data_IF_536296438231
#
_entry.id   IF_536296438231
#
_cell.length_a   1.000
_cell.length_b   1.000
_cell.length_c   1.000
_cell.angle_alpha   90.00
_cell.angle_beta   90.00
_cell.angle_gamma   90.00
#
_symmetry.space_group_name_H-M   'P 1'
#
loop_
_entity.id
_entity.type
_entity.pdbx_description
1 polymer ?
#
# COMPACT_ATOMS: atom_id res chain seq x y z
N UNK A 1 -2.42 4.89 17.43
CA UNK A 1 -1.23 4.86 17.00
C UNK A 1 -0.86 3.73 16.22
N UNK A 2 -0.60 4.33 14.71
CA UNK A 2 -0.57 3.32 13.38
C UNK A 2 0.65 2.58 13.70
N UNK A 3 1.20 1.91 14.37
CA UNK A 3 2.27 1.01 14.22
C UNK A 3 2.83 0.20 13.23
N UNK A 4 3.42 1.35 12.15
CA UNK A 4 4.65 1.07 10.77
C UNK A 4 4.73 -0.59 10.76
N UNK A 5 4.41 -1.38 10.87
CA UNK A 5 4.90 -3.08 10.61
C UNK A 5 4.23 -3.89 9.07
N UNK A 6 3.37 -2.92 8.50
CA UNK A 6 2.33 -3.70 7.86
C UNK A 6 2.89 -2.17 6.17
N UNK A 7 3.48 -1.53 6.40
CA UNK A 7 3.44 -0.46 4.96
C UNK A 7 4.61 -0.80 4.47
N UNK A 8 5.92 -1.53 5.40
CA UNK A 8 7.27 -1.96 4.56
C UNK A 8 7.61 -2.99 3.73
N UNK A 9 6.53 -3.87 2.97
CA UNK A 9 6.83 -4.80 2.40
C UNK A 9 6.64 -4.34 1.06
N UNK A 10 5.46 -3.08 0.50
CA UNK A 10 5.20 -2.58 -0.19
C UNK A 10 5.26 -1.72 -1.30
N UNK A 11 6.24 -1.11 -0.77
CA UNK A 11 7.39 0.36 -1.11
C UNK A 11 8.65 -0.12 -1.96
N UNK A 12 8.78 -1.11 -1.85
CA UNK A 12 10.13 -1.59 -2.23
C UNK A 12 10.42 -1.24 -3.81
N UNK A 13 9.41 -1.02 -4.52
CA UNK A 13 9.59 -0.39 -5.88
C UNK A 13 8.19 -0.01 -6.65
N UNK A 14 7.29 1.08 -5.92
CA UNK A 14 6.74 1.99 -6.66
C UNK A 14 6.96 3.33 -6.90
N UNK A 15 7.30 3.31 -8.37
CA UNK A 15 7.48 4.51 -9.16
C UNK A 15 6.41 5.18 -9.26
N UNK A 16 5.99 6.06 -8.98
CA UNK A 16 4.72 6.98 -8.93
C UNK A 16 3.55 7.08 -9.58
N UNK A 17 3.40 6.23 -10.46
CA UNK A 17 2.47 5.75 -11.55
C UNK A 17 1.39 5.09 -11.08
N UNK A 18 1.45 3.97 -10.01
CA UNK A 18 0.79 3.19 -9.53
C UNK A 18 -0.13 3.72 -8.07
N UNK A 19 -1.24 3.25 -8.06
CA UNK A 19 -1.72 3.23 -6.02
C UNK A 19 -0.94 2.27 -5.53
N UNK A 20 -0.83 2.67 -4.40
CA UNK A 20 -0.18 1.88 -3.85
C UNK A 20 -1.71 0.90 -3.02
N UNK A 21 -1.09 -0.42 -2.84
CA UNK A 21 -2.16 -1.35 -1.98
C UNK A 21 -2.51 -1.97 -0.79
N UNK A 22 -3.18 -1.26 0.46
CA UNK A 22 -2.68 -1.78 1.40
C UNK A 22 -4.20 -2.15 2.25
N UNK A 23 -3.57 -3.07 3.31
CA UNK A 23 -4.33 -4.39 3.90
C UNK A 23 -4.34 -3.40 5.23
N UNK A 24 -5.53 -2.90 5.90
CA UNK A 24 -6.05 -2.84 7.36
C UNK A 24 -6.07 -4.13 7.79
N UNK A 25 -5.41 -3.67 9.28
CA UNK A 25 -5.41 -4.52 10.60
C UNK A 25 -6.79 -4.32 10.88
N UNK A 26 -7.41 -6.07 11.49
CA UNK A 26 -8.78 -6.00 12.21
C UNK A 26 -8.95 -4.59 13.31
N UNK A 27 -9.80 -3.85 13.00
CA UNK A 27 -10.31 -2.54 14.28
C UNK A 27 -9.80 -1.32 13.57
N UNK A 28 -9.01 -1.63 12.62
CA UNK A 28 -8.43 0.02 11.74
C UNK A 28 -9.39 1.01 10.71
N UNK A 29 -9.44 1.83 11.41
CA UNK A 29 -10.21 2.92 10.37
C UNK A 29 -9.50 3.62 9.87
N UNK A 30 -8.56 3.97 8.78
CA UNK A 30 -8.34 5.21 7.95
C UNK A 30 -8.10 5.10 6.76
N UNK A 31 -8.58 6.36 6.34
CA UNK A 31 -8.50 7.23 4.71
C UNK A 31 -7.68 6.59 3.85
N UNK A 32 -7.72 6.76 2.60
CA UNK A 32 -6.54 7.16 1.74
C UNK A 32 -6.04 8.19 1.97
N UNK A 33 -6.43 9.29 2.31
CA UNK A 33 -6.05 10.94 2.27
C UNK A 33 -5.41 11.00 3.39
N UNK A 34 -5.48 10.68 4.56
CA UNK A 34 -4.77 10.64 5.84
C UNK A 34 -3.36 9.27 5.57
N UNK A 35 -3.30 8.43 4.71
CA UNK A 35 -2.46 7.83 4.46
C UNK A 35 -1.53 8.45 4.04
N UNK A 36 -2.08 9.15 2.72
CA UNK A 36 -1.18 9.72 1.38
C UNK A 36 -0.75 10.87 2.32
N UNK A 37 -1.63 12.06 3.59
CA UNK A 37 -0.83 12.98 3.87
C UNK A 37 0.16 12.53 5.19
N UNK A 38 0.28 11.25 5.75
CA UNK A 38 1.29 10.63 6.42
C UNK A 38 2.62 10.41 5.74
N UNK A 39 2.37 9.74 4.85
CA UNK A 39 3.24 9.31 3.71
C UNK A 39 4.31 10.19 3.00
N UNK A 40 3.42 11.58 2.89
CA UNK A 40 3.85 12.73 2.11
C UNK A 40 4.56 13.71 3.13
N UNK A 41 5.32 13.82 4.59
CA UNK A 41 5.60 14.04 5.85
C UNK A 41 6.75 13.61 6.08
N UNK A 42 6.61 12.08 5.86
CA UNK A 42 7.80 10.71 5.81
C UNK A 42 8.20 10.42 4.94
N UNK A 43 8.08 10.66 3.79
CA UNK A 43 8.69 10.07 2.06
C UNK A 43 8.49 11.57 1.12
N UNK A 44 9.61 11.75 0.16
CA UNK A 44 10.07 12.51 -0.50
C UNK A 44 8.64 12.24 -1.60
N UNK A 45 7.98 13.93 -2.32
CA UNK A 45 6.91 13.94 -3.45
C UNK A 45 7.03 12.74 -4.32
N UNK A 46 7.95 12.28 -4.63
CA UNK A 46 8.28 11.12 -5.65
C UNK A 46 7.94 10.07 -5.74
N UNK A 47 7.96 9.37 -4.79
CA UNK A 47 7.94 8.20 -3.74
C UNK A 47 6.40 8.28 -2.86
N UNK A 48 5.61 9.11 -3.19
CA UNK A 48 4.24 9.30 -2.34
C UNK A 48 3.34 8.89 -3.64
N UNK A 49 3.03 7.61 -3.14
CA UNK A 49 1.64 7.25 -4.37
C UNK A 49 0.88 8.28 -3.74
N UNK A 50 0.23 8.74 -5.66
CA UNK A 50 -0.85 9.94 -5.44
C UNK A 50 -2.09 9.10 -5.40
N UNK A 51 -2.48 7.43 -5.37
CA UNK A 51 -3.55 7.32 -5.10
C UNK A 51 -3.44 5.81 -3.65
N UNK A 52 -4.00 5.62 -3.02
CA UNK A 52 -4.12 4.54 -1.98
C UNK A 52 -5.60 3.38 -2.43
N UNK A 53 -5.56 2.44 -2.43
CA UNK A 53 -6.86 1.86 -2.96
C UNK A 53 -6.44 0.38 -1.61
N UNK A 54 -7.60 0.01 -0.80
CA UNK A 54 -7.59 -0.91 0.13
C UNK A 54 -7.96 -2.26 -0.19
N UNK A 55 -7.44 -3.30 0.15
CA UNK A 55 -7.58 -4.58 -0.11
C UNK A 55 -7.35 -5.30 0.88
N UNK A 56 -8.00 -6.16 0.95
CA UNK A 56 -8.99 -7.35 2.34
C UNK A 56 -7.60 -8.43 2.08
N UNK A 57 -6.59 -8.80 1.41
CA UNK A 57 -5.49 -9.62 1.38
C UNK A 57 -4.09 -9.29 0.02
N UNK A 58 -2.87 -9.17 0.18
CA UNK A 58 -1.63 -9.11 -0.82
C UNK A 58 -1.91 -10.51 -1.51
N UNK A 59 -2.50 -10.73 -3.43
CA UNK A 59 -2.36 -11.80 -3.48
C UNK A 59 -0.73 -12.43 -3.25
N UNK A 60 -0.64 -13.43 -2.93
CA UNK A 60 1.24 -14.18 -2.58
C UNK A 60 1.13 -15.66 -3.34
N UNK A 61 2.20 -15.73 -4.11
CA UNK A 61 2.59 -17.32 -4.12
C UNK A 61 3.07 -18.20 -3.02
N UNK A 62 2.96 -19.25 -3.15
CA UNK A 62 3.66 -20.32 -1.73
C UNK A 62 4.67 -20.03 -1.56
N UNK A 63 5.29 -19.38 -2.13
CA UNK A 63 6.66 -18.28 -1.33
C UNK A 63 6.93 -17.45 -0.67
N UNK A 64 5.56 -16.92 -0.25
CA UNK A 64 5.25 -15.35 0.07
C UNK A 64 5.52 -14.24 -0.73
N UNK A 65 5.62 -14.52 -2.01
CA UNK A 65 6.54 -13.12 -3.00
C UNK A 65 5.17 -12.75 -3.55
N UNK A 66 4.94 -11.27 -3.10
CA UNK A 66 3.15 -10.67 -3.90
C UNK A 66 3.57 -10.41 -5.05
N UNK A 67 1.98 -10.99 -5.45
CA UNK A 67 1.73 -11.38 -7.35
C UNK A 67 1.10 -10.46 -8.14
N UNK A 68 2.50 -9.24 -8.48
CA UNK A 68 2.20 -7.62 -8.92
C UNK A 68 1.06 -8.01 -10.24
N UNK A 69 0.56 -9.41 -11.06
CA UNK A 69 -0.36 -8.95 -11.95
C UNK A 69 -1.58 -9.10 -11.54
N UNK A 70 -1.81 -10.07 -10.48
CA UNK A 70 -2.87 -10.10 -9.85
C UNK A 70 -3.58 -8.85 -8.77
N UNK A 71 -2.31 -8.53 -8.36
CA UNK A 71 -2.59 -6.96 -8.02
C UNK A 71 -2.92 -6.10 -8.97
N UNK A 72 -2.44 -6.12 -9.65
CA UNK A 72 -2.82 -4.91 -10.74
C UNK A 72 -4.47 -5.10 -10.94
N UNK A 73 -4.82 -6.48 -11.22
CA UNK A 73 -5.94 -6.75 -11.87
C UNK A 73 -7.32 -7.06 -10.54
N UNK A 74 -6.54 -6.92 -9.23
CA UNK A 74 -7.63 -7.05 -8.20
C UNK A 74 -7.92 -4.99 -7.73
N UNK A 75 -6.73 -4.28 -9.04
CA UNK A 75 -7.05 -2.96 -8.39
C UNK A 75 -7.64 -2.05 -9.64
N UNK A 76 -7.73 -2.50 -10.88
CA UNK A 76 -8.49 -1.82 -11.96
C UNK A 76 -10.18 -2.02 -11.48
#
# INVERSE_FOLDING_TARGET
MIRQHAIGDLLRRSAARFPAAVVLREGAAVTGEELVAFLRERLAAFKTPKRVVFVDALPKNASGKVLKRELRDSMA
#
